data_IF_135688950943
#
_entry.id   IF_135688950943
#
_cell.length_a   1.000
_cell.length_b   1.000
_cell.length_c   1.000
_cell.angle_alpha   90.00
_cell.angle_beta   90.00
_cell.angle_gamma   90.00
#
_symmetry.space_group_name_H-M   'P 1'
#
loop_
_entity.id
_entity.type
_entity.pdbx_description
1 polymer ?
#
# COMPACT_ATOMS: atom_id res chain seq x y z
N UNK A 1 -16.96 -5.83 17.48
CA UNK A 1 -15.75 -5.62 17.36
C UNK A 1 -14.55 -6.23 17.59
N UNK A 2 -15.16 -7.64 17.95
CA UNK A 2 -13.54 -8.94 17.86
C UNK A 2 -13.44 -8.65 16.30
N UNK A 3 -14.18 -9.27 15.20
CA UNK A 3 -14.25 -9.05 14.11
C UNK A 3 -13.25 -8.20 13.14
N UNK A 4 -13.55 -6.69 13.91
CA UNK A 4 -13.13 -5.60 12.63
C UNK A 4 -11.72 -4.96 13.45
N UNK A 5 -11.54 -6.02 14.46
CA UNK A 5 -9.81 -6.02 15.21
C UNK A 5 -8.95 -6.86 14.21
N UNK A 6 -9.93 -8.27 14.06
CA UNK A 6 -9.24 -9.01 13.55
C UNK A 6 -9.03 -9.11 12.32
N UNK A 7 -9.96 -8.38 11.29
CA UNK A 7 -9.59 -7.74 10.16
C UNK A 7 -8.33 -6.68 9.89
N UNK A 8 -8.34 -5.92 10.87
CA UNK A 8 -7.30 -4.75 10.83
C UNK A 8 -6.34 -5.66 11.12
N UNK A 9 -5.97 -6.52 11.90
CA UNK A 9 -4.46 -7.38 12.17
C UNK A 9 -4.28 -8.33 11.45
N UNK A 10 -5.01 -9.12 10.74
CA UNK A 10 -4.36 -9.71 9.58
C UNK A 10 -4.81 -9.15 8.09
N UNK A 11 -4.98 -7.85 7.76
CA UNK A 11 -4.93 -7.01 6.84
C UNK A 11 -3.11 -6.79 6.69
N UNK A 12 -3.28 -6.50 8.52
CA UNK A 12 -1.25 -5.63 8.93
C UNK A 12 -0.26 -6.71 8.61
N UNK A 13 -0.26 -7.97 9.22
CA UNK A 13 0.02 -9.14 9.46
C UNK A 13 0.12 -10.16 8.37
N UNK A 14 -0.57 -10.50 7.88
CA UNK A 14 -0.93 -12.13 7.67
C UNK A 14 -1.28 -11.67 5.74
N UNK A 15 -2.28 -11.12 5.79
CA UNK A 15 -2.42 -10.29 4.29
C UNK A 15 -1.63 -9.33 3.84
N UNK A 16 -0.27 -8.86 4.36
CA UNK A 16 -0.01 -7.90 3.96
C UNK A 16 0.66 -7.65 2.19
N UNK A 17 -0.01 -7.12 1.18
CA UNK A 17 -0.16 -6.99 0.27
C UNK A 17 1.35 -6.53 -0.71
N UNK A 18 1.87 -5.79 0.33
CA UNK A 18 3.66 -5.82 -0.25
C UNK A 18 4.69 -7.40 -0.39
N UNK A 19 4.48 -7.56 1.03
CA UNK A 19 5.35 -9.08 1.36
C UNK A 19 4.54 -10.08 0.96
N UNK A 20 3.19 -10.13 0.94
CA UNK A 20 2.23 -11.93 0.33
C UNK A 20 2.21 -11.68 -1.07
N UNK A 21 1.83 -10.31 -1.52
CA UNK A 21 1.37 -10.88 -3.06
C UNK A 21 2.73 -9.58 -3.98
N UNK A 22 3.51 -9.23 -3.44
CA UNK A 22 4.31 -8.38 -4.57
C UNK A 22 3.50 -7.18 -4.71
N UNK A 23 2.21 -6.03 -4.13
CA UNK A 23 1.60 -5.39 -4.86
C UNK A 23 2.29 -4.32 -3.95
N UNK A 24 2.06 -2.95 -4.54
CA UNK A 24 3.30 -1.79 -4.39
C UNK A 24 5.09 -1.71 -4.37
N UNK A 25 5.15 -2.62 -4.70
CA UNK A 25 6.32 -2.76 -5.28
C UNK A 25 7.25 -1.35 -5.58
N UNK A 26 6.63 -0.29 -6.27
CA UNK A 26 6.74 0.64 -7.15
C UNK A 26 7.46 1.45 -5.91
N UNK A 27 6.29 2.16 -4.77
CA UNK A 27 7.18 2.58 -3.78
C UNK A 27 8.26 1.86 -3.08
N UNK A 28 7.50 0.27 -2.88
CA UNK A 28 8.85 -0.11 -2.08
C UNK A 28 10.39 0.14 -2.32
N UNK A 29 10.67 -0.09 -3.69
CA UNK A 29 11.64 0.41 -4.79
C UNK A 29 12.27 1.24 -4.35
N UNK A 30 11.59 2.30 -4.82
CA UNK A 30 11.84 3.90 -4.83
C UNK A 30 12.18 4.83 -4.09
N UNK A 31 11.48 4.24 -2.79
CA UNK A 31 11.23 5.64 -1.33
C UNK A 31 11.85 4.61 -0.11
N UNK A 32 12.08 3.65 -0.12
CA UNK A 32 12.82 2.73 0.78
C UNK A 32 14.53 3.02 1.15
N UNK A 33 15.05 4.17 0.56
CA UNK A 33 16.73 4.77 0.69
C UNK A 33 15.99 5.42 1.82
N UNK A 34 15.70 6.23 2.81
CA UNK A 34 16.04 6.67 4.10
C UNK A 34 14.34 6.49 4.90
N UNK A 35 14.54 6.14 6.49
CA UNK A 35 13.61 5.48 6.89
C UNK A 35 12.14 6.84 7.14
N UNK A 36 13.07 8.08 7.06
CA UNK A 36 12.07 9.01 7.23
C UNK A 36 11.18 9.43 5.80
N UNK A 37 11.77 8.86 4.84
CA UNK A 37 10.70 9.27 3.61
C UNK A 37 9.90 8.13 3.60
N UNK A 38 10.34 6.52 4.09
CA UNK A 38 9.37 5.97 3.85
C UNK A 38 8.11 5.86 4.86
N UNK A 39 8.59 6.48 6.26
CA UNK A 39 6.99 6.60 6.84
C UNK A 39 6.09 7.87 6.41
N UNK A 40 6.96 8.82 6.18
CA UNK A 40 5.80 9.91 5.19
C UNK A 40 5.26 9.21 3.69
N UNK A 41 6.00 8.67 2.68
CA UNK A 41 5.10 7.66 2.00
C UNK A 41 4.15 6.97 2.55
N UNK A 42 4.03 6.08 4.00
CA UNK A 42 3.67 5.52 4.59
C UNK A 42 2.54 5.58 4.76
N UNK A 43 2.35 7.14 5.87
CA UNK A 43 0.98 7.85 6.39
C UNK A 43 0.60 8.16 5.23
N UNK A 44 0.88 9.19 3.52
CA UNK A 44 0.34 9.18 2.50
C UNK A 44 -0.58 8.41 1.97
N UNK A 45 0.03 6.83 1.82
CA UNK A 45 -0.58 5.72 0.95
C UNK A 45 -1.94 5.16 2.37
N UNK A 46 -1.60 5.45 3.69
CA UNK A 46 -2.81 5.27 4.34
C UNK A 46 -3.87 5.98 4.26
N UNK A 47 -3.74 7.31 4.09
CA UNK A 47 -4.69 8.15 3.82
C UNK A 47 -5.51 8.22 2.38
N UNK A 48 -4.08 8.14 1.80
CA UNK A 48 -5.09 7.30 0.16
C UNK A 48 -6.20 5.97 0.19
N UNK A 49 -5.46 5.27 0.82
CA UNK A 49 -6.15 4.02 1.12
C UNK A 49 -7.96 4.19 1.55
N UNK A 50 -7.70 5.36 2.75
CA UNK A 50 -9.12 5.07 3.77
C UNK A 50 -10.07 6.10 2.70
N UNK A 51 -9.43 6.90 1.92
CA UNK A 51 -10.11 7.65 0.74
C UNK A 51 -10.85 7.01 -0.37
N UNK A 52 -9.81 6.13 -0.53
CA UNK A 52 -9.81 4.60 -1.66
C UNK A 52 -11.21 4.23 -1.25
N UNK A 53 -11.49 3.50 -0.11
CA UNK A 53 -12.29 2.20 0.72
C UNK A 53 -13.55 3.12 0.75
N UNK A 54 -13.70 5.10 0.76
CA UNK A 54 -15.18 5.34 0.61
C UNK A 54 -15.49 5.11 -0.73
N UNK A 55 -14.78 5.51 -1.67
CA UNK A 55 -15.13 5.54 -3.20
C UNK A 55 -15.23 4.31 -3.27
N UNK A 56 -14.63 3.04 -3.33
CA UNK A 56 -14.80 1.68 -3.80
C UNK A 56 -16.29 1.28 -2.94
N UNK A 57 -16.52 1.70 -2.16
CA UNK A 57 -17.78 1.73 -1.62
C UNK A 57 -19.36 2.13 -2.29
N UNK A 58 -18.71 3.70 -2.58
CA UNK A 58 -20.06 4.18 -3.28
C UNK A 58 -19.55 3.58 -5.10
N UNK A 59 -19.23 3.14 -5.29
CA UNK A 59 -18.63 2.26 -6.54
C UNK A 59 -19.26 1.15 -6.80
N UNK A 60 -18.87 0.12 -5.82
CA UNK A 60 -20.08 -0.74 -5.35
C UNK A 60 -21.69 -0.80 -5.35
N UNK A 61 -21.54 0.41 -4.53
CA UNK A 61 -23.35 0.44 -4.23
C UNK A 61 -24.22 0.91 -5.47
N UNK A 62 -23.35 1.75 -6.54
CA UNK A 62 -24.18 2.50 -7.10
C UNK A 62 -24.14 2.09 -8.70
N UNK A 63 -22.74 1.78 -9.42
CA UNK A 63 -22.03 1.05 -10.68
C UNK A 63 -22.10 -0.21 -10.88
N UNK A 64 -21.52 -1.24 -10.03
CA UNK A 64 -21.18 -2.22 -10.09
C UNK A 64 -22.43 -3.28 -10.30
N UNK A 65 -23.84 -2.57 -9.38
CA UNK A 65 -24.63 -3.54 -9.63
C UNK A 65 -25.32 -3.18 -11.18
N UNK A 66 -25.03 -2.35 -12.07
CA UNK A 66 -25.60 -2.49 -13.18
C UNK A 66 -24.27 -2.99 -14.20
N UNK A 67 -23.16 -3.22 -14.51
CA UNK A 67 -21.99 -3.13 -15.45
C UNK A 67 -20.64 -3.61 -14.31
N UNK A 68 -21.39 -5.39 -14.04
CA UNK A 68 -20.05 -5.89 -13.18
C UNK A 68 -18.58 -6.13 -14.18
N UNK A 69 -19.01 -6.38 -15.36
CA UNK A 69 -17.48 -6.36 -16.30
C UNK A 69 -16.49 -5.37 -16.79
N UNK A 70 -17.48 -3.97 -16.26
CA UNK A 70 -16.65 -3.13 -16.32
C UNK A 70 -15.91 -2.61 -14.63
N UNK A 71 -16.22 -3.17 -13.74
CA UNK A 71 -15.59 -3.27 -12.46
C UNK A 71 -13.92 -2.81 -12.30
N UNK A 72 -13.02 -3.55 -13.31
CA UNK A 72 -11.53 -3.09 -13.38
C UNK A 72 -11.16 -1.65 -13.50
N UNK A 73 -11.75 -1.56 -14.86
CA UNK A 73 -11.52 -0.48 -15.30
C UNK A 73 -12.35 0.92 -14.42
N UNK A 74 -13.37 0.54 -14.16
CA UNK A 74 -14.20 1.63 -13.13
C UNK A 74 -13.04 2.39 -11.68
N UNK A 75 -12.45 1.08 -11.72
CA UNK A 75 -11.82 1.19 -10.30
C UNK A 75 -10.66 2.22 -10.47
N UNK A 76 -9.89 1.64 -11.50
CA UNK A 76 -8.63 2.41 -11.99
C UNK A 76 -8.83 4.19 -12.20
N UNK A 77 -10.13 4.17 -13.15
CA UNK A 77 -10.59 5.72 -13.40
C UNK A 77 -11.04 6.44 -12.30
N UNK A 78 -12.13 6.23 -11.34
CA UNK A 78 -12.05 6.59 -10.20
C UNK A 78 -11.18 6.67 -9.14
N UNK A 79 -9.98 6.03 -9.27
CA UNK A 79 -8.93 5.78 -7.84
C UNK A 79 -8.31 6.75 -8.19
N UNK A 80 -7.42 6.49 -9.92
CA UNK A 80 -6.81 7.89 -10.52
C UNK A 80 -6.96 9.12 -10.54
N UNK A 81 -8.43 9.57 -10.70
CA UNK A 81 -9.16 10.77 -10.39
C UNK A 81 -9.40 11.16 -9.31
N UNK A 82 -9.72 10.49 -8.47
CA UNK A 82 -9.56 10.77 -6.96
C UNK A 82 -8.47 11.35 -6.50
N UNK A 83 -7.07 10.55 -6.63
CA UNK A 83 -5.50 10.58 -6.15
C UNK A 83 -4.93 12.03 -7.11
N UNK A 84 -5.27 12.08 -8.40
CA UNK A 84 -4.97 13.12 -8.90
C UNK A 84 -5.46 14.57 -8.62
N UNK A 85 -6.75 14.47 -7.98
CA UNK A 85 -7.88 15.77 -6.98
C UNK A 85 -7.14 16.01 -6.17
N UNK A 86 -7.08 14.49 -5.08
CA UNK A 86 -5.94 14.87 -3.77
C UNK A 86 -4.39 15.28 -3.84
N UNK A 87 -4.15 15.21 -5.18
CA UNK A 87 -2.53 15.61 -5.49
C UNK A 87 -2.83 17.23 -5.09
N UNK A 88 -3.50 17.70 -6.36
CA UNK A 88 -3.85 19.27 -7.02
C UNK A 88 -4.17 19.96 -5.85
N UNK A 89 -4.85 19.24 -4.53
CA UNK A 89 -5.66 20.03 -3.50
C UNK A 89 -4.25 20.10 -2.38
N UNK A 90 -3.18 18.69 -2.57
CA UNK A 90 -2.21 18.98 -1.36
C UNK A 90 -0.93 19.84 -2.12
N UNK A 91 -1.14 20.29 -3.01
CA UNK A 91 -0.33 21.06 -4.06
C UNK A 91 -0.53 22.59 -3.71
N UNK A 92 -1.81 22.88 -3.32
CA UNK A 92 -2.41 23.86 -3.13
C UNK A 92 -2.19 24.30 -1.73
N UNK A 93 -2.94 23.62 -0.43
CA UNK A 93 -3.00 23.56 0.76
C UNK A 93 -1.26 23.34 1.51
N UNK A 94 -0.13 23.01 1.09
CA UNK A 94 0.95 22.51 1.56
C UNK A 94 2.01 22.42 0.71
N UNK A 95 2.51 23.23 0.37
CA UNK A 95 3.46 23.60 -0.78
C UNK A 95 5.10 22.95 -0.42
N UNK A 96 5.38 22.53 1.00
CA UNK A 96 6.42 22.60 1.81
C UNK A 96 6.43 20.61 2.04
N UNK A 97 4.84 20.15 2.00
CA UNK A 97 4.86 18.93 2.10
C UNK A 97 5.15 18.14 0.51
N UNK A 98 4.65 18.96 -0.50
CA UNK A 98 4.54 19.07 -1.92
C UNK A 98 5.71 19.01 -2.39
N UNK A 99 6.55 19.55 -1.85
CA UNK A 99 8.56 19.74 -2.14
C UNK A 99 9.01 18.20 -1.89
N UNK A 100 8.60 17.81 -0.41
CA UNK A 100 9.13 16.66 0.13
C UNK A 100 8.83 15.01 -0.85
N UNK A 101 7.28 15.39 -1.04
CA UNK A 101 6.60 14.16 -1.73
C UNK A 101 6.19 14.27 -3.11
N UNK A 102 6.93 15.02 -3.88
CA UNK A 102 6.36 15.51 -5.46
C UNK A 102 7.25 14.49 -6.40
N UNK A 103 8.34 14.16 -5.50
CA UNK A 103 8.87 13.14 -7.03
C UNK A 103 8.23 11.56 -6.73
N UNK A 104 7.77 11.61 -5.53
CA UNK A 104 6.96 10.38 -5.30
C UNK A 104 5.25 10.21 -5.48
N UNK A 105 4.94 11.92 -5.94
CA UNK A 105 3.59 11.88 -5.45
C UNK A 105 2.63 10.46 -7.02
N UNK A 106 3.39 10.57 -8.55
CA UNK A 106 3.25 9.51 -9.52
C UNK A 106 3.06 8.44 -8.89
N UNK A 107 3.85 8.45 -8.07
CA UNK A 107 4.30 6.29 -6.95
C UNK A 107 2.82 6.25 -6.44
N UNK A 108 1.81 7.49 -5.72
CA UNK A 108 1.08 7.13 -5.32
C UNK A 108 0.00 6.54 -6.25
N UNK A 109 -0.25 7.51 -7.48
CA UNK A 109 -1.05 7.96 -8.06
C UNK A 109 -1.41 5.95 -8.53
N UNK A 110 -0.07 5.34 -9.27
CA UNK A 110 0.18 4.31 -9.75
C UNK A 110 0.01 2.99 -9.09
N UNK A 111 -0.20 2.89 -7.79
CA UNK A 111 0.22 2.19 -6.49
C UNK A 111 -0.86 1.11 -6.77
N UNK A 112 -0.07 -0.01 -7.25
CA UNK A 112 -0.93 -1.23 -7.32
C UNK A 112 -1.77 -1.63 -6.27
N UNK A 113 -0.97 -1.23 -4.95
CA UNK A 113 -1.61 -1.95 -3.40
C UNK A 113 -2.81 -1.33 -3.40
N UNK A 114 -3.14 0.24 -3.50
CA UNK A 114 -4.62 0.86 -3.79
C UNK A 114 -5.54 -0.34 -4.93
N UNK A 115 -4.95 -0.65 -5.99
CA UNK A 115 -5.94 -0.82 -6.87
C UNK A 115 -6.50 -2.63 -6.21
N UNK A 116 -5.49 -3.53 -5.51
CA UNK A 116 -4.95 -4.25 -4.94
C UNK A 116 -6.70 -4.79 -4.04
N UNK A 117 -6.12 -3.25 -2.84
CA UNK A 117 -7.17 -3.12 -2.02
C UNK A 117 -8.24 -2.94 -2.32
N UNK A 118 -8.61 -2.46 -3.25
CA UNK A 118 -10.59 -2.34 -3.92
C UNK A 118 -10.67 -3.71 -4.74
N UNK A 119 -10.02 -4.14 -5.20
CA UNK A 119 -10.24 -5.68 -6.06
C UNK A 119 -10.82 -6.50 -4.58
N UNK A 120 -9.97 -6.72 -3.57
CA UNK A 120 -9.99 -7.43 -2.55
C UNK A 120 -10.87 -7.05 -1.79
N UNK A 121 -11.37 -6.19 -1.05
CA UNK A 121 -12.54 -5.91 -0.57
C UNK A 121 -14.25 -5.75 -1.27
N UNK A 122 -14.08 -5.85 -2.67
CA UNK A 122 -15.46 -6.02 -2.96
C UNK A 122 -15.49 -7.26 -3.51
N UNK A 123 -14.32 -8.14 -3.65
CA UNK A 123 -14.63 -10.01 -3.52
C UNK A 123 -14.90 -10.67 -2.78
N UNK A 124 -14.64 -9.79 -1.37
CA UNK A 124 -14.37 -10.42 -0.16
C UNK A 124 -15.92 -9.63 0.53
N UNK A 125 -16.67 -9.01 -0.14
CA UNK A 125 -17.94 -8.25 0.19
C UNK A 125 -18.24 -7.05 1.51
N UNK A 126 -16.64 -6.94 1.54
CA UNK A 126 -16.77 -6.12 2.65
C UNK A 126 -18.11 -4.84 2.99
N UNK A 127 -18.44 -4.70 4.34
CA UNK A 127 -19.27 -3.71 4.81
C UNK A 127 -18.69 -2.34 4.80
N UNK A 128 -19.12 -1.43 4.85
CA UNK A 128 -18.89 0.00 4.97
C UNK A 128 -17.61 0.25 5.81
N UNK A 129 -17.77 -0.24 7.05
CA UNK A 129 -16.93 -0.50 8.26
C UNK A 129 -15.60 -1.26 8.17
N UNK A 130 -16.10 -2.67 8.04
CA UNK A 130 -14.87 -3.59 7.62
C UNK A 130 -14.05 -2.98 6.52
N UNK A 131 -14.84 -1.93 5.07
CA UNK A 131 -14.01 -1.97 4.50
C UNK A 131 -12.56 -0.84 5.01
N UNK A 132 -13.34 0.18 5.56
CA UNK A 132 -12.55 1.22 6.21
C UNK A 132 -11.45 0.39 7.24
N UNK A 133 -11.66 0.09 8.40
CA UNK A 133 -10.57 -1.03 8.86
C UNK A 133 -9.80 -2.20 8.14
N UNK A 134 -10.03 -2.49 6.80
CA UNK A 134 -9.13 -3.11 5.87
C UNK A 134 -8.14 -2.15 5.51
N UNK A 135 -9.23 -1.12 5.13
CA UNK A 135 -8.03 -0.37 4.47
C UNK A 135 -6.81 0.50 5.34
N UNK A 136 -7.01 0.57 6.75
CA UNK A 136 -6.23 1.19 7.77
C UNK A 136 -5.44 -0.05 7.96
N UNK A 137 -5.52 -1.33 7.94
CA UNK A 137 -4.92 -1.93 8.16
C UNK A 137 -4.02 -2.66 7.10
N UNK A 138 -4.26 -2.87 5.56
CA UNK A 138 -2.95 -2.68 4.61
C UNK A 138 -2.07 -1.64 4.55
N UNK A 139 -3.09 -0.19 4.60
CA UNK A 139 -1.77 0.56 4.90
C UNK A 139 -1.01 0.84 6.11
N UNK A 140 -1.49 -0.03 7.05
CA UNK A 140 -0.22 0.30 8.40
C UNK A 140 0.81 -1.09 7.73
N UNK A 141 0.08 -2.05 7.20
CA UNK A 141 0.89 -3.29 6.47
C UNK A 141 2.36 -2.78 5.49
N UNK A 142 1.59 -2.12 4.30
CA UNK A 142 2.86 -0.80 3.38
C UNK A 142 3.46 -0.67 4.20
N UNK A 143 3.35 0.17 5.16
CA UNK A 143 4.28 1.65 5.89
C UNK A 143 5.03 0.25 6.64
N UNK A 144 4.58 -0.51 7.87
CA UNK A 144 5.61 -1.48 7.84
C UNK A 144 6.51 -2.40 7.33
N UNK A 145 6.00 -2.82 6.15
CA UNK A 145 7.17 -2.75 4.69
C UNK A 145 7.89 -2.17 4.38
N UNK A 146 7.88 -0.93 4.39
CA UNK A 146 8.55 0.08 3.91
C UNK A 146 9.33 0.86 4.90
N UNK A 147 9.39 0.98 6.25
CA UNK A 147 9.97 0.86 7.23
C UNK A 147 10.91 -0.15 7.07
N UNK A 148 10.80 -1.54 7.20
CA UNK A 148 11.26 -2.43 7.46
C UNK A 148 12.27 -2.51 6.73
N UNK A 149 12.30 -2.47 4.99
CA UNK A 149 12.65 -2.59 4.22
C UNK A 149 14.08 -1.00 4.14
N UNK A 150 13.51 -0.04 4.47
CA UNK A 150 14.24 0.92 4.33
C UNK A 150 15.79 0.95 5.67
N UNK A 151 15.06 0.80 6.65
CA UNK A 151 16.07 0.43 8.04
C UNK A 151 17.03 -0.63 7.26
N UNK A 152 17.23 -2.00 6.55
CA UNK A 152 18.01 -2.83 6.45
C UNK A 152 18.71 -2.19 5.59
N UNK A 153 18.10 -1.08 4.32
CA UNK A 153 18.67 -0.49 3.65
C UNK A 153 20.07 0.21 3.72
N UNK A 154 19.57 1.19 4.89
CA UNK A 154 20.31 2.76 5.25
C UNK A 154 21.34 1.38 6.15
N UNK A 155 21.38 0.14 7.01
CA UNK A 155 22.02 -0.62 7.78
C UNK A 155 23.52 -0.63 6.75
N UNK A 156 22.23 -1.71 5.35
CA UNK A 156 23.56 -2.13 4.36
C UNK A 156 24.61 -1.59 3.67
N UNK A 157 23.83 -0.02 3.26
CA UNK A 157 24.78 1.17 3.39
C UNK A 157 26.36 1.06 3.64
N UNK A 158 26.13 0.68 5.09
CA UNK A 158 27.16 1.14 5.89
C UNK A 158 28.65 -0.66 5.87
N UNK A 159 27.95 -1.32 4.91
CA UNK A 159 28.62 -2.56 4.70
C UNK A 159 29.10 -2.77 3.45
N UNK A 160 30.32 -3.83 3.12
CA UNK A 160 31.23 -3.54 2.04
C UNK A 160 30.67 -4.16 1.17
N UNK A 161 29.33 -3.78 0.12
CA UNK A 161 28.45 -5.06 -0.49
C UNK A 161 29.66 -4.96 -1.79
N UNK A 162 29.31 -5.87 -2.88
CA UNK A 162 29.49 -6.20 -3.90
C UNK A 162 28.94 -5.08 -5.18
N UNK A 163 29.85 -4.68 -5.57
CA UNK A 163 29.21 -3.39 -6.69
C UNK A 163 27.91 -3.67 -7.63
N UNK A 164 28.08 -5.30 -7.20
CA UNK A 164 26.87 -5.75 -8.58
C UNK A 164 25.78 -6.17 -7.99
N UNK A 165 25.61 -6.46 -6.35
CA UNK A 165 24.91 -6.30 -5.84
C UNK A 165 24.28 -5.32 -5.39
N UNK A 166 24.35 -4.08 -4.94
CA UNK A 166 24.64 -2.90 -4.27
C UNK A 166 23.19 -2.06 -4.74
N UNK A 167 22.70 -2.24 -6.08
CA UNK A 167 21.48 -1.50 -6.37
C UNK A 167 19.77 -2.50 -6.26
N UNK A 168 19.62 -2.62 -7.99
CA UNK A 168 18.56 -3.41 -7.50
C UNK A 168 18.74 -4.90 -7.07
N UNK A 169 19.68 -5.57 -7.09
CA UNK A 169 19.82 -7.13 -6.19
C UNK A 169 19.59 -6.91 -5.09
N UNK A 170 20.35 -6.29 -4.23
CA UNK A 170 19.82 -6.32 -3.01
C UNK A 170 18.18 -6.10 -2.26
N UNK A 171 17.96 -4.85 -2.68
CA UNK A 171 16.41 -4.59 -2.81
C UNK A 171 15.51 -5.78 -3.33
N UNK A 172 15.94 -6.69 -4.15
CA UNK A 172 15.20 -8.05 -4.34
C UNK A 172 15.45 -9.21 -3.54
N UNK A 173 16.60 -9.20 -2.95
CA UNK A 173 17.40 -10.27 -2.03
C UNK A 173 16.74 -9.83 -0.98
N UNK A 174 16.42 -9.05 -0.61
CA UNK A 174 15.70 -8.46 0.98
C UNK A 174 14.38 -8.95 1.26
N UNK A 175 13.62 -8.50 -0.24
CA UNK A 175 12.18 -8.38 -0.40
C UNK A 175 11.74 -9.54 -0.02
N UNK A 176 12.55 -10.77 -0.91
CA UNK A 176 12.45 -11.91 -0.63
C UNK A 176 12.54 -12.87 0.71
N UNK A 177 13.54 -12.35 1.40
CA UNK A 177 13.80 -12.59 2.95
C UNK A 177 12.84 -12.54 3.73
N UNK A 178 12.44 -11.13 3.37
CA UNK A 178 11.12 -10.59 4.10
C UNK A 178 9.66 -11.29 3.67
N UNK A 179 9.62 -11.84 2.19
CA UNK A 179 8.55 -12.73 2.24
C UNK A 179 8.36 -13.46 2.64
N UNK A 180 9.60 -14.06 2.70
CA UNK A 180 9.73 -16.09 3.29
C UNK A 180 9.45 -15.72 5.07
N UNK A 181 9.92 -14.94 5.69
CA UNK A 181 9.89 -14.67 6.84
C UNK A 181 8.24 -14.07 7.59
N UNK A 182 7.57 -13.07 6.43
CA UNK A 182 6.28 -13.16 6.55
C UNK A 182 5.37 -13.91 6.71
N UNK A 183 5.69 -14.56 5.50
CA UNK A 183 4.87 -16.05 4.96
C UNK A 183 4.70 -17.13 6.38
N UNK A 184 5.52 -17.26 6.85
CA UNK A 184 6.13 -17.87 8.47
C UNK A 184 4.22 -17.89 9.65
N UNK A 185 3.98 -16.13 8.76
CA UNK A 185 2.75 -16.02 10.08
C UNK A 185 1.38 -16.45 8.80
N UNK A 186 1.67 -16.68 8.02
CA UNK A 186 0.37 -17.26 7.19
C UNK A 186 -0.21 -18.18 7.68
N UNK A 187 0.51 -18.95 7.91
CA UNK A 187 -0.02 -19.79 8.62
C UNK A 187 -0.59 -20.10 10.19
N UNK A 188 -0.73 -19.26 10.89
CA UNK A 188 -0.61 -19.15 12.37
C UNK A 188 -2.17 -18.74 12.37
N UNK A 189 -3.01 -18.07 11.19
CA UNK A 189 -3.92 -17.62 11.08
C UNK A 189 -5.49 -18.52 10.53
N UNK A 190 -4.61 -20.03 9.63
CA UNK A 190 -5.67 -20.47 8.38
C UNK A 190 -6.60 -20.94 9.96
N UNK A 191 -6.82 -20.73 10.85
CA UNK A 191 -7.89 -21.95 12.11
C UNK A 191 -9.56 -21.54 11.38
#
# INVERSE_FOLDING_TARGET
MGDLFWILISAMLVNNFTLHLFLGLCPFMGVSAKVETALRMGLANIFVLVMTSVCVWLLNTFILVYAPYLRLISFIVVIASFVQITEMAIKKFSPTLFRQLGIFLPLITTNCAILGYAIFNTNRGYDFLQGLFFAIGAGLGLTLALVLMASIRETSETASIPAVARNMGLVLIIAGSLSLAFMGFAGLFTS
#
